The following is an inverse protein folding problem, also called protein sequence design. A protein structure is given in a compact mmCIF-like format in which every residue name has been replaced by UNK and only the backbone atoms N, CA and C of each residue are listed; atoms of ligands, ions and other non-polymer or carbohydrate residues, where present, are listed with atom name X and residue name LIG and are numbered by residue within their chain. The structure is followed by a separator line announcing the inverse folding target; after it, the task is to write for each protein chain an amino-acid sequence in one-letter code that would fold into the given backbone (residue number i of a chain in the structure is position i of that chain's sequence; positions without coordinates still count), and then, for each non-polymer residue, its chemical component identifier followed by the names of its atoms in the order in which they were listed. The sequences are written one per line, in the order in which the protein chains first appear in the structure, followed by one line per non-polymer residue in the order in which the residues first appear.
data_IF_354470461871
#
_entry.id   IF_354470461871
#
_cell.length_a   1.000
_cell.length_b   1.000
_cell.length_c   1.000
_cell.angle_alpha   90.00
_cell.angle_beta   90.00
_cell.angle_gamma   90.00
#
_symmetry.space_group_name_H-M   'P 1'
#
loop_
_entity.id
_entity.type
_entity.pdbx_description
1 polymer ?
#
# COMPACT_ATOMS: atom_id res chain seq x y z
N UNK A 1 6.80 -3.52 2.75
CA UNK A 1 7.25 -2.35 3.44
C UNK A 1 6.42 -1.61 3.27
N UNK A 2 6.04 -0.66 3.88
CA UNK A 2 5.10 0.56 3.82
C UNK A 2 5.75 1.96 3.99
N UNK A 3 5.62 2.97 2.62
CA UNK A 3 6.59 4.59 3.56
C UNK A 3 5.36 5.65 3.26
N UNK A 4 5.03 6.06 4.26
CA UNK A 4 3.77 7.01 4.28
C UNK A 4 4.83 8.74 4.08
N UNK A 5 4.28 9.53 2.96
CA UNK A 5 4.01 11.18 3.06
C UNK A 5 3.60 11.85 3.53
N UNK A 6 3.81 12.65 4.02
CA UNK A 6 2.74 14.19 4.50
C UNK A 6 3.18 15.33 3.73
N UNK A 7 2.13 16.12 2.92
CA UNK A 7 2.52 17.40 2.30
C UNK A 7 2.69 18.60 3.79
N UNK A 8 3.94 19.23 3.69
CA UNK A 8 4.12 20.58 4.56
C UNK A 8 2.60 20.97 5.00
N UNK A 9 1.94 21.29 4.27
CA UNK A 9 0.49 21.86 4.48
C UNK A 9 -0.68 20.68 5.29
N UNK A 10 0.04 19.78 5.02
CA UNK A 10 -0.94 18.76 5.70
C UNK A 10 -1.81 18.56 4.70
N UNK A 11 -2.75 18.55 4.09
CA UNK A 11 -3.67 18.67 3.00
C UNK A 11 -3.31 17.62 2.13
N UNK A 12 -2.80 16.99 2.39
CA UNK A 12 -2.34 15.39 1.31
C UNK A 12 -1.25 14.64 1.74
N UNK A 13 -1.27 13.50 1.33
CA UNK A 13 -0.75 12.33 1.87
C UNK A 13 -0.44 11.67 0.67
N UNK A 14 0.39 10.31 1.01
CA UNK A 14 0.78 9.41 0.27
C UNK A 14 1.37 8.23 0.87
N UNK A 15 0.33 7.01 1.16
CA UNK A 15 1.31 5.92 0.89
C UNK A 15 1.46 4.58 -0.29
N UNK A 16 2.81 4.12 0.15
CA UNK A 16 3.45 3.45 -1.29
C UNK A 16 3.92 2.48 -0.23
N UNK A 17 2.99 1.12 -0.76
CA UNK A 17 3.62 -0.33 -0.52
C UNK A 17 4.51 -0.86 -1.67
N UNK A 18 5.53 -1.70 -0.70
CA UNK A 18 6.09 -2.33 -1.26
C UNK A 18 5.80 -3.80 -1.16
N UNK A 19 6.08 -4.22 -2.20
CA UNK A 19 5.63 -6.04 -1.71
C UNK A 19 6.51 -6.57 -2.83
N UNK A 20 7.65 -7.57 -1.78
CA UNK A 20 8.58 -8.29 -2.64
C UNK A 20 8.05 -9.79 -2.87
N UNK A 21 8.43 -10.22 -3.66
CA UNK A 21 8.00 -11.71 -4.01
C UNK A 21 6.66 -12.08 -3.85
N UNK A 22 5.47 -11.02 -3.82
CA UNK A 22 4.34 -11.73 -3.56
C UNK A 22 3.89 -12.78 -4.46
N UNK A 23 3.16 -13.47 -3.85
CA UNK A 23 2.47 -14.76 -4.25
C UNK A 23 1.65 -14.23 -5.40
N UNK A 24 0.78 -12.90 -5.57
CA UNK A 24 0.23 -12.54 -7.13
C UNK A 24 1.03 -12.33 -7.98
N UNK A 25 2.49 -12.94 -7.81
CA UNK A 25 3.47 -12.96 -9.31
C UNK A 25 3.63 -14.09 -9.49
N UNK A 26 3.11 -15.38 -8.68
CA UNK A 26 3.51 -16.75 -8.76
C UNK A 26 2.87 -17.47 -10.33
N UNK A 27 3.80 -18.27 -10.86
CA UNK A 27 3.26 -18.58 -12.13
C UNK A 27 2.11 -19.34 -12.70
N UNK A 28 1.60 -19.61 -11.46
CA UNK A 28 -0.22 -20.02 -11.56
C UNK A 28 -0.85 -19.10 -11.66
N UNK A 29 -0.87 -17.69 -10.96
CA UNK A 29 -1.56 -16.45 -10.57
C UNK A 29 -1.74 -15.73 -12.58
N UNK A 30 -2.77 -16.42 -12.57
CA UNK A 30 -3.42 -15.90 -14.27
C UNK A 30 -3.64 -14.47 -14.41
N UNK A 31 -4.50 -13.84 -13.33
CA UNK A 31 -4.81 -13.04 -13.07
C UNK A 31 -4.35 -11.28 -13.59
N UNK A 32 -4.56 -10.59 -14.18
CA UNK A 32 -4.08 -9.14 -13.96
C UNK A 32 -4.25 -8.66 -12.63
N UNK A 33 -3.20 -7.69 -12.18
CA UNK A 33 -3.16 -7.06 -11.20
C UNK A 33 -4.05 -5.61 -11.55
N UNK A 34 -5.05 -5.12 -10.82
CA UNK A 34 -5.47 -3.84 -11.68
C UNK A 34 -5.38 -2.93 -10.79
N UNK A 35 -5.97 -3.15 -9.19
CA UNK A 35 -5.81 -2.53 -8.08
C UNK A 35 -5.07 -3.38 -6.98
N UNK A 36 -5.21 -2.44 -5.81
CA UNK A 36 -4.99 -3.15 -4.48
C UNK A 36 -5.93 -2.85 -3.24
N UNK A 37 -6.65 -3.76 -2.74
CA UNK A 37 -7.81 -3.66 -1.52
C UNK A 37 -7.48 -3.27 -0.47
N UNK A 38 -7.40 -2.64 0.50
CA UNK A 38 -7.09 -2.31 1.86
C UNK A 38 -8.84 -2.81 2.75
N UNK A 39 -9.05 -3.93 3.30
CA UNK A 39 -10.19 -4.26 3.24
C UNK A 39 -10.12 -4.55 5.30
N UNK A 40 -11.27 -3.47 6.10
CA UNK A 40 -11.50 -4.39 7.30
C UNK A 40 -12.92 -3.51 7.65
N UNK A 41 -12.83 -3.70 9.08
CA UNK A 41 -14.11 -3.85 9.27
C UNK A 41 -15.13 -2.55 9.17
N UNK A 42 -14.36 -1.35 8.58
CA UNK A 42 -14.78 -0.22 8.31
C UNK A 42 -14.97 0.02 7.04
N UNK A 43 -14.68 -1.27 5.71
CA UNK A 43 -14.92 -1.17 4.72
C UNK A 43 -14.23 -0.71 3.79
N UNK A 44 -13.81 -0.52 2.50
CA UNK A 44 -12.40 -0.83 1.73
C UNK A 44 -11.83 0.72 1.59
N UNK A 45 -10.66 0.66 1.33
CA UNK A 45 -9.98 1.63 0.84
C UNK A 45 -9.12 0.94 -0.52
N UNK A 46 -9.30 1.47 -1.92
CA UNK A 46 -9.13 0.99 -3.14
C UNK A 46 -8.32 2.13 -3.93
N UNK A 47 -6.99 1.26 -4.32
CA UNK A 47 -5.97 2.49 -5.34
C UNK A 47 -5.86 1.76 -6.69
N UNK A 48 -5.75 1.91 -7.65
CA UNK A 48 -5.66 1.65 -8.94
C UNK A 48 -4.43 1.54 -9.37
N UNK A 49 -3.57 2.58 -8.31
CA UNK A 49 -1.92 2.93 -9.29
C UNK A 49 -0.91 1.61 -8.44
N UNK A 50 -1.24 0.97 -8.98
CA UNK A 50 -0.89 -0.52 -9.23
C UNK A 50 0.91 -0.93 -9.88
N UNK A 51 1.90 -1.16 -9.93
CA UNK A 51 3.18 -1.10 -10.91
C UNK A 51 3.93 -2.34 -10.47
N UNK A 52 4.16 -3.50 -11.64
CA UNK A 52 5.05 -4.40 -11.23
C UNK A 52 5.95 -4.04 -11.71
N UNK A 53 7.15 -4.59 -10.89
CA UNK A 53 8.76 -4.45 -11.23
C UNK A 53 9.68 -5.39 -11.49
N UNK A 54 10.26 -5.50 -12.41
CA UNK A 54 11.23 -6.50 -13.04
C UNK A 54 12.15 -6.75 -12.49
N UNK A 55 13.04 -7.48 -11.88
CA UNK A 55 14.97 -7.65 -11.65
C UNK A 55 15.27 -8.51 -12.22
N UNK A 56 16.23 -8.03 -13.51
CA UNK A 56 16.73 -9.74 -14.22
C UNK A 56 15.68 -10.42 -14.99
N UNK A 57 15.02 -9.43 -15.54
CA UNK A 57 14.05 -9.82 -16.58
C UNK A 57 12.85 -10.80 -15.23
N UNK A 58 12.38 -10.77 -14.42
CA UNK A 58 11.45 -11.77 -13.73
C UNK A 58 10.98 -10.36 -13.06
N UNK A 59 9.54 -11.13 -12.52
CA UNK A 59 8.90 -10.26 -11.97
C UNK A 59 8.93 -10.24 -10.52
N UNK A 60 9.15 -9.96 -10.14
CA UNK A 60 9.65 -9.53 -8.69
C UNK A 60 8.97 -8.85 -7.35
N UNK A 61 8.75 -7.43 -7.69
CA UNK A 61 8.33 -6.52 -6.71
C UNK A 61 7.01 -6.38 -7.13
N UNK A 62 6.02 -5.76 -6.36
CA UNK A 62 4.59 -4.72 -6.76
C UNK A 62 4.70 -3.90 -6.06
N UNK A 63 4.73 -2.56 -6.72
CA UNK A 63 4.46 -1.41 -5.86
C UNK A 63 2.90 -0.60 -5.90
N UNK A 64 2.37 -0.52 -4.59
CA UNK A 64 1.11 -0.02 -5.03
C UNK A 64 1.02 1.63 -4.22
N UNK A 65 0.28 2.47 -4.75
CA UNK A 65 0.71 3.54 -4.19
C UNK A 65 -0.94 4.69 -3.92
N UNK A 66 -1.14 5.01 -2.94
CA UNK A 66 -2.49 5.06 -2.31
C UNK A 66 -2.28 6.96 -1.91
N UNK A 67 -3.21 7.49 -2.46
CA UNK A 67 -3.24 8.85 -2.90
C UNK A 67 -4.09 9.52 -2.11
N UNK A 68 -3.63 10.12 -0.50
CA UNK A 68 -4.46 10.45 0.77
C UNK A 68 -5.05 12.06 0.09
N UNK A 69 -6.10 12.74 0.02
CA UNK A 69 -6.37 14.12 -0.68
C UNK A 69 -7.25 15.12 0.51
N UNK A 70 -7.52 14.06 1.56
CA UNK A 70 -8.40 15.05 2.60
C UNK A 70 -8.19 14.31 4.28
N UNK A 71 -8.23 15.31 5.18
CA UNK A 71 -8.02 14.57 6.54
C UNK A 71 -8.57 13.19 7.08
N UNK A 72 -9.84 13.34 6.39
CA UNK A 72 -10.48 12.29 6.73
C UNK A 72 -10.14 10.88 5.98
N UNK A 73 -9.85 11.02 4.80
CA UNK A 73 -8.87 9.65 4.36
C UNK A 73 -7.48 9.49 5.21
N UNK A 74 -7.43 10.31 5.94
CA UNK A 74 -5.72 10.34 6.15
C UNK A 74 -6.06 9.41 7.91
N UNK A 75 -7.24 10.34 8.06
CA UNK A 75 -8.00 9.21 9.55
C UNK A 75 -8.25 7.97 9.16
N UNK A 76 -8.79 7.84 7.82
CA UNK A 76 -9.63 6.12 7.64
C UNK A 76 -8.14 5.25 7.29
N UNK A 77 -7.18 5.89 6.52
CA UNK A 77 -6.15 5.29 6.46
C UNK A 77 -5.16 4.67 7.49
N UNK A 78 -5.09 5.89 8.45
CA UNK A 78 -4.44 5.27 10.06
C UNK A 78 -5.09 4.15 10.53
N UNK A 79 -6.65 4.42 10.34
CA UNK A 79 -6.97 2.82 11.65
C UNK A 79 -6.83 2.14 10.49
N UNK A 80 -7.16 2.04 9.22
CA UNK A 80 -6.71 0.70 8.40
C UNK A 80 -5.76 0.29 8.66
N UNK A 81 -4.54 0.84 8.97
CA UNK A 81 -3.02 0.49 9.08
C UNK A 81 -2.39 -0.06 10.71
N UNK A 82 -3.34 0.74 11.91
CA UNK A 82 -3.39 0.58 12.66
C UNK A 82 -3.94 -1.04 13.12
N UNK A 83 -4.64 -1.41 12.43
CA UNK A 83 -5.44 -2.41 12.29
C UNK A 83 -4.79 -3.15 11.80
N UNK A 84 -4.52 -3.57 10.78
CA UNK A 84 -3.73 -4.25 9.55
C UNK A 84 -2.23 -4.47 10.31
N UNK A 85 -1.81 -3.99 10.93
CA UNK A 85 -0.27 -3.72 11.49
C UNK A 85 -0.17 -4.47 12.89
N UNK A 86 -1.37 -4.58 13.55
CA UNK A 86 -1.84 -5.50 15.02
C UNK A 86 -1.93 -6.91 14.47
N UNK A 87 -2.73 -7.25 13.33
CA UNK A 87 -2.73 -8.51 13.19
C UNK A 87 -1.71 -9.27 12.12
N UNK A 88 -0.97 -8.58 11.49
CA UNK A 88 -0.06 -8.79 10.45
C UNK A 88 1.62 -8.44 10.68
N UNK A 89 1.64 -7.81 12.22
CA UNK A 89 3.16 -7.84 12.81
C UNK A 89 4.16 -6.77 11.76
N UNK A 90 3.58 -5.68 11.25
CA UNK A 90 4.04 -5.13 9.96
C UNK A 90 5.13 -3.58 10.81
N UNK A 91 6.54 -4.18 10.40
CA UNK A 91 6.86 -3.20 10.88
C UNK A 91 7.14 -1.99 10.08
N UNK A 92 6.23 -0.97 10.47
CA UNK A 92 6.00 0.30 9.96
C UNK A 92 7.04 1.04 10.25
N UNK A 93 7.98 1.21 9.00
CA UNK A 93 9.35 2.16 8.63
C UNK A 93 9.13 3.40 8.81
N UNK A 94 8.52 4.42 9.82
CA UNK A 94 8.23 5.35 9.63
C UNK A 94 9.74 6.00 9.14
N UNK A 95 10.27 6.43 8.06
CA UNK A 95 11.29 7.21 7.96
C UNK A 95 10.71 9.00 8.19
N UNK A 96 10.62 9.42 8.90
CA UNK A 96 10.63 10.87 9.37
C UNK A 96 12.44 11.63 9.65
N UNK A 97 12.36 12.42 8.74
CA UNK A 97 13.78 13.58 9.90
C UNK A 97 12.18 14.45 10.35
#
# INVERSE_FOLDING_TARGET
NVRLTRSRSGGTGTAKFTFQNPKALDSNSTAEITGMYMIDEEGEIITREVKGKFVNGRPEIIEAIYLIKSNEEWDRFMRFMNRYAKENDLGLSKSGR
#
